data_IF_013639519295
#
_entry.id   IF_013639519295
#
_cell.length_a   1.000
_cell.length_b   1.000
_cell.length_c   1.000
_cell.angle_alpha   90.00
_cell.angle_beta   90.00
_cell.angle_gamma   90.00
#
_symmetry.space_group_name_H-M   'P 1'
#
loop_
_entity.id
_entity.type
_entity.pdbx_description
1 polymer ?
#
# COMPACT_ATOMS: atom_id res chain seq x y z
N UNK A 1 29.58 41.08 18.43
CA UNK A 1 29.64 39.67 18.69
C UNK A 1 28.67 39.09 18.47
N UNK A 2 28.32 37.83 17.21
CA UNK A 2 27.09 37.64 16.87
C UNK A 2 27.54 35.40 17.20
N UNK A 3 26.63 35.28 18.22
CA UNK A 3 26.87 33.75 18.56
C UNK A 3 26.08 33.08 17.98
N UNK A 4 26.96 32.26 17.20
CA UNK A 4 26.37 31.15 16.54
C UNK A 4 26.02 29.91 17.06
N UNK A 5 24.64 30.03 17.51
CA UNK A 5 23.82 28.53 18.34
C UNK A 5 24.32 27.35 16.82
N UNK A 6 25.26 26.63 17.53
CA UNK A 6 25.19 25.11 17.08
C UNK A 6 23.79 24.36 17.14
N UNK A 7 23.60 24.37 16.23
CA UNK A 7 22.12 23.13 16.10
C UNK A 7 22.85 21.74 15.57
N UNK A 8 23.00 20.82 17.09
CA UNK A 8 23.27 19.57 17.65
C UNK A 8 22.54 18.75 16.29
N UNK A 9 22.84 18.46 14.98
CA UNK A 9 22.23 17.31 14.83
C UNK A 9 22.22 16.13 15.05
N UNK A 10 21.66 15.38 15.80
CA UNK A 10 22.05 13.86 15.65
C UNK A 10 21.87 13.29 14.52
N UNK A 11 23.07 12.62 13.90
CA UNK A 11 23.91 12.24 13.14
C UNK A 11 23.53 10.44 13.62
N UNK A 12 21.95 10.00 13.02
CA UNK A 12 21.64 9.02 12.85
C UNK A 12 22.23 8.09 11.93
N UNK A 13 23.82 7.55 12.55
CA UNK A 13 24.31 6.77 12.22
C UNK A 13 23.72 5.15 11.59
N UNK A 14 23.74 4.88 10.46
CA UNK A 14 23.16 3.52 10.12
C UNK A 14 23.91 2.15 10.75
N UNK A 15 23.27 2.11 12.06
CA UNK A 15 24.19 1.11 12.92
C UNK A 15 23.39 -0.04 12.52
N UNK A 16 24.12 -1.05 11.81
CA UNK A 16 24.11 -2.77 11.33
C UNK A 16 22.98 -3.30 12.52
N UNK A 17 21.76 -3.86 12.20
CA UNK A 17 20.57 -4.01 12.68
C UNK A 17 20.51 -5.61 13.88
N UNK A 18 21.44 -5.60 14.37
CA UNK A 18 22.03 -6.54 15.15
C UNK A 18 22.57 -6.41 16.74
N UNK A 19 22.45 -5.16 16.96
CA UNK A 19 23.11 -4.72 17.94
C UNK A 19 22.21 -5.17 19.86
N UNK A 20 21.11 -5.34 19.78
CA UNK A 20 20.59 -5.01 20.75
C UNK A 20 20.38 -6.24 21.37
N UNK A 21 19.74 -7.57 20.93
CA UNK A 21 20.38 -8.65 21.55
C UNK A 21 21.44 -9.64 21.66
N UNK A 22 21.90 -9.58 20.64
CA UNK A 22 23.23 -10.21 20.57
C UNK A 22 23.17 -12.13 20.15
N UNK A 23 21.85 -12.27 20.01
CA UNK A 23 21.49 -13.86 20.31
C UNK A 23 22.12 -14.19 18.69
N UNK A 24 22.55 -15.81 18.58
CA UNK A 24 23.84 -16.15 17.42
C UNK A 24 22.14 -16.41 16.14
N UNK A 25 21.77 -16.17 15.09
CA UNK A 25 21.52 -16.58 14.06
C UNK A 25 21.16 -17.80 14.09
N UNK A 26 19.79 -18.16 13.16
CA UNK A 26 19.75 -20.03 12.99
C UNK A 26 18.44 -19.87 11.93
N UNK A 27 19.01 -20.62 11.15
CA UNK A 27 17.61 -21.27 10.04
C UNK A 27 16.78 -22.42 10.81
N UNK A 28 15.31 -21.95 9.64
CA UNK A 28 15.21 -23.93 10.10
C UNK A 28 16.28 -24.72 9.15
N UNK A 29 17.05 -25.15 10.13
CA UNK A 29 17.84 -26.22 9.61
C UNK A 29 17.29 -28.30 9.54
N UNK A 30 17.85 -28.93 8.87
CA UNK A 30 17.60 -30.59 8.97
C UNK A 30 19.03 -30.86 8.59
N UNK A 31 18.97 -32.13 8.96
CA UNK A 31 20.67 -32.72 8.88
C UNK A 31 20.54 -33.26 7.35
N UNK A 32 19.03 -33.54 6.16
CA UNK A 32 19.42 -33.82 5.06
C UNK A 32 19.53 -32.39 4.04
N UNK A 33 19.78 -32.88 2.82
CA UNK A 33 19.94 -31.33 2.15
C UNK A 33 18.93 -30.69 1.77
N UNK A 34 19.04 -29.92 2.28
CA UNK A 34 17.68 -28.64 1.92
C UNK A 34 16.83 -28.51 0.95
N UNK A 35 17.91 -28.95 -0.23
CA UNK A 35 17.49 -28.26 -1.56
C UNK A 35 17.17 -29.28 -2.07
N UNK A 36 17.11 -30.91 -1.88
CA UNK A 36 16.45 -31.84 -2.18
C UNK A 36 15.41 -32.81 -1.52
N UNK A 37 15.35 -32.08 0.22
CA UNK A 37 14.20 -32.86 0.83
C UNK A 37 13.98 -31.87 2.13
N UNK A 38 13.58 -30.74 1.31
CA UNK A 38 13.36 -29.63 2.66
C UNK A 38 11.35 -30.06 3.50
N UNK A 39 10.99 -30.48 2.42
CA UNK A 39 9.74 -30.81 3.03
C UNK A 39 9.67 -32.47 4.19
N UNK A 40 10.67 -32.96 4.22
CA UNK A 40 11.11 -33.97 4.88
C UNK A 40 10.81 -33.54 6.63
N UNK A 41 10.39 -33.48 7.18
CA UNK A 41 10.10 -33.49 8.63
C UNK A 41 10.78 -34.44 9.61
N UNK A 42 11.70 -35.41 9.42
CA UNK A 42 12.29 -36.29 9.98
C UNK A 42 13.58 -35.51 10.24
N UNK A 43 14.12 -34.71 8.70
CA UNK A 43 15.60 -34.32 9.24
C UNK A 43 15.54 -32.81 10.41
N UNK A 44 14.71 -32.51 10.46
CA UNK A 44 14.64 -31.48 11.09
C UNK A 44 13.78 -31.85 12.40
N UNK A 45 13.66 -32.95 12.84
CA UNK A 45 13.54 -33.68 14.18
C UNK A 45 14.32 -34.10 14.68
N UNK A 46 15.63 -34.70 13.87
CA UNK A 46 17.03 -35.09 13.95
C UNK A 46 17.71 -33.91 14.14
N UNK A 47 17.45 -32.91 13.31
CA UNK A 47 18.88 -31.52 13.80
C UNK A 47 18.25 -31.17 15.22
N UNK A 48 19.84 -30.69 15.77
CA UNK A 48 20.01 -30.45 17.30
C UNK A 48 21.23 -29.41 17.39
N UNK A 49 20.51 -28.28 17.73
CA UNK A 49 21.46 -27.22 17.96
C UNK A 49 21.64 -27.05 19.63
N UNK A 50 22.94 -26.30 19.53
CA UNK A 50 23.40 -26.09 21.43
C UNK A 50 22.20 -25.28 22.07
N UNK A 51 21.83 -25.84 23.46
CA UNK A 51 21.09 -25.02 24.11
C UNK A 51 21.56 -23.72 24.32
N UNK A 52 20.57 -22.67 24.08
CA UNK A 52 20.51 -21.36 24.16
C UNK A 52 19.51 -20.45 23.49
N UNK A 53 19.64 -19.11 23.19
CA UNK A 53 18.88 -18.23 23.10
C UNK A 53 18.85 -18.14 21.57
N UNK A 54 18.61 -17.70 20.69
CA UNK A 54 18.75 -17.87 19.29
C UNK A 54 17.95 -16.56 18.69
N UNK A 55 18.04 -16.16 17.37
CA UNK A 55 17.54 -15.53 16.79
C UNK A 55 16.71 -16.08 15.22
N UNK A 56 15.95 -16.29 14.98
CA UNK A 56 15.24 -17.24 13.90
C UNK A 56 14.39 -16.11 13.15
N UNK A 57 14.99 -15.43 12.08
CA UNK A 57 13.78 -14.57 11.72
C UNK A 57 12.96 -15.39 10.78
N UNK A 58 11.56 -15.17 10.69
CA UNK A 58 10.54 -15.91 9.99
C UNK A 58 10.92 -15.91 8.50
N UNK A 59 10.58 -17.22 7.38
CA UNK A 59 11.06 -17.03 6.42
C UNK A 59 9.19 -17.11 5.88
N UNK A 60 8.81 -16.11 6.23
CA UNK A 60 7.15 -15.89 5.97
C UNK A 60 6.72 -14.17 5.92
N UNK A 61 5.74 -14.01 4.53
CA UNK A 61 5.07 -12.42 4.64
C UNK A 61 4.39 -12.31 5.95
N UNK A 62 4.14 -11.20 6.30
CA UNK A 62 3.44 -10.57 7.42
C UNK A 62 2.21 -10.02 7.15
N UNK A 63 1.75 -10.27 6.22
CA UNK A 63 0.57 -9.60 5.70
C UNK A 63 -0.74 -9.65 6.57
N UNK A 64 -0.89 -11.15 6.65
CA UNK A 64 -2.27 -11.54 7.73
C UNK A 64 -2.03 -11.38 8.77
N UNK A 65 -0.79 -11.17 9.64
CA UNK A 65 0.14 -11.24 11.20
C UNK A 65 -0.20 -9.95 11.82
N UNK A 66 -0.98 -10.24 13.06
CA UNK A 66 -1.58 -9.36 13.87
C UNK A 66 -0.51 -9.70 15.45
N UNK A 67 0.64 -10.01 15.43
CA UNK A 67 2.04 -10.22 15.74
C UNK A 67 2.57 -9.07 16.04
N UNK A 68 3.38 -8.94 17.67
CA UNK A 68 3.58 -7.97 18.15
C UNK A 68 5.49 -7.42 17.36
N UNK A 69 5.69 -8.74 16.79
CA UNK A 69 6.91 -8.50 16.02
C UNK A 69 7.05 -8.11 14.84
N UNK A 70 5.49 -8.09 14.09
CA UNK A 70 5.17 -7.59 12.57
C UNK A 70 5.05 -6.19 12.56
N UNK A 71 4.10 -5.49 14.00
CA UNK A 71 3.31 -4.15 13.93
C UNK A 71 4.92 -3.21 13.52
N UNK A 72 4.45 -2.38 12.42
CA UNK A 72 5.48 -1.44 12.46
C UNK A 72 5.58 -0.35 13.71
N UNK A 73 6.96 0.52 14.20
CA UNK A 73 7.04 0.92 14.97
C UNK A 73 6.15 2.28 15.41
N UNK A 74 6.25 2.77 14.03
CA UNK A 74 4.67 4.45 13.82
C UNK A 74 3.95 3.52 14.36
N UNK A 75 3.22 2.95 14.14
CA UNK A 75 2.13 2.34 15.07
C UNK A 75 1.89 1.51 16.33
N UNK A 76 2.49 1.52 16.39
CA UNK A 76 3.00 1.62 18.18
C UNK A 76 2.98 2.72 19.06
N UNK A 77 2.50 2.70 20.20
CA UNK A 77 2.40 3.82 21.60
C UNK A 77 3.85 4.44 21.76
N UNK A 78 3.82 5.02 21.88
CA UNK A 78 5.56 5.93 22.47
C UNK A 78 6.12 5.16 24.05
N UNK A 79 4.95 4.90 24.56
CA UNK A 79 5.71 4.42 26.54
C UNK A 79 5.19 2.65 25.84
N UNK A 80 5.37 2.28 24.45
CA UNK A 80 5.17 0.87 24.11
C UNK A 80 6.52 0.37 24.24
N UNK A 81 7.62 -0.32 25.23
CA UNK A 81 8.90 -0.82 25.51
C UNK A 81 9.32 -1.52 24.04
N UNK A 82 8.26 -2.02 22.97
CA UNK A 82 9.25 -2.93 21.82
C UNK A 82 9.21 -2.07 21.24
N UNK A 83 8.67 -0.72 20.76
CA UNK A 83 9.79 0.64 20.04
C UNK A 83 10.97 0.58 20.03
N UNK A 84 11.86 0.61 21.32
CA UNK A 84 12.94 0.05 21.35
C UNK A 84 13.50 -0.95 21.06
N UNK A 85 12.78 -2.53 20.82
CA UNK A 85 13.74 -3.28 20.04
C UNK A 85 13.78 -3.36 18.47
N UNK A 86 14.89 -4.22 18.21
CA UNK A 86 15.09 -4.05 16.67
C UNK A 86 14.09 -5.10 15.76
N UNK A 87 13.07 -5.54 16.95
CA UNK A 87 11.81 -6.02 15.71
C UNK A 87 11.15 -4.81 15.91
N UNK A 88 10.14 -4.59 14.92
CA UNK A 88 10.06 -5.00 13.25
C UNK A 88 11.46 -4.75 12.48
N UNK A 89 11.73 -5.77 11.74
CA UNK A 89 13.24 -5.05 11.10
C UNK A 89 12.65 -4.68 9.68
N UNK A 90 13.64 -3.52 9.55
CA UNK A 90 13.37 -3.09 7.99
C UNK A 90 14.36 -3.36 6.79
N UNK A 91 13.94 -4.75 6.57
CA UNK A 91 14.71 -5.68 5.28
C UNK A 91 14.55 -5.07 3.75
N UNK A 92 13.71 -4.14 3.69
CA UNK A 92 13.90 -3.77 2.13
C UNK A 92 14.15 -2.01 2.73
N UNK A 93 14.73 -1.84 1.30
CA UNK A 93 15.14 -0.37 1.22
C UNK A 93 14.22 0.65 0.38
N UNK A 94 13.35 1.52 0.95
CA UNK A 94 12.20 1.76 -0.27
C UNK A 94 13.00 2.49 -1.52
N UNK A 95 14.36 3.14 -1.13
CA UNK A 95 15.16 3.87 -2.57
C UNK A 95 15.16 2.50 -3.81
N UNK A 96 15.13 1.49 -3.71
CA UNK A 96 15.59 0.56 -4.33
C UNK A 96 13.81 -0.07 -5.10
N UNK A 97 12.87 0.12 -4.56
CA UNK A 97 11.61 -0.27 -4.62
C UNK A 97 11.01 0.95 -5.19
N UNK A 98 10.47 0.34 -7.18
CA UNK A 98 10.22 1.31 -7.97
C UNK A 98 8.74 1.42 -7.36
N UNK A 99 8.51 2.68 -7.78
CA UNK A 99 7.01 3.10 -7.78
C UNK A 99 5.85 1.69 -8.61
N UNK A 100 4.54 1.44 -7.79
CA UNK A 100 3.81 0.41 -8.40
C UNK A 100 2.13 1.13 -8.13
N UNK A 101 1.48 1.31 -9.43
CA UNK A 101 0.02 1.55 -9.32
C UNK A 101 0.05 3.56 -8.34
N UNK A 102 0.98 4.22 -8.26
CA UNK A 102 1.33 5.30 -8.03
C UNK A 102 0.43 6.71 -8.73
N UNK A 103 -0.14 7.51 -7.71
CA UNK A 103 -0.75 8.10 -8.53
C UNK A 103 0.34 9.86 -9.01
N UNK A 104 -0.44 10.42 -9.97
CA UNK A 104 0.47 11.63 -10.23
C UNK A 104 0.99 12.64 -8.97
N UNK A 105 0.28 12.82 -8.76
CA UNK A 105 0.32 13.96 -7.44
C UNK A 105 1.02 13.13 -6.10
N UNK A 106 1.12 11.76 -6.30
CA UNK A 106 2.19 11.49 -4.88
C UNK A 106 3.38 11.50 -6.08
N UNK A 107 3.78 11.85 -6.94
CA UNK A 107 5.05 11.73 -7.34
C UNK A 107 5.41 13.36 -7.85
N UNK A 108 4.39 14.32 -8.15
CA UNK A 108 5.05 15.64 -8.36
C UNK A 108 4.41 16.84 -7.14
N UNK A 109 3.90 15.70 -6.16
CA UNK A 109 2.73 16.68 -5.49
C UNK A 109 1.64 17.15 -5.47
N UNK A 110 0.74 17.45 -4.42
CA UNK A 110 -0.41 17.84 -4.68
C UNK A 110 -0.78 19.37 -5.06
N UNK A 111 -1.38 20.20 -5.91
CA UNK A 111 -1.72 21.52 -6.21
C UNK A 111 -2.92 22.01 -5.27
N UNK A 112 -2.85 22.74 -5.17
CA UNK A 112 -3.97 23.83 -4.18
C UNK A 112 -4.53 25.05 -5.31
N UNK A 113 -4.10 25.25 -6.28
CA UNK A 113 -4.24 26.74 -6.99
C UNK A 113 -5.55 27.28 -7.73
N UNK A 114 -6.99 26.30 -7.53
CA UNK A 114 -7.74 26.17 -8.37
C UNK A 114 -8.81 27.49 -7.29
N UNK A 115 -9.30 28.42 -7.51
CA UNK A 115 -10.33 29.23 -6.60
C UNK A 115 -11.66 28.85 -6.77
N UNK A 116 -12.29 29.97 -5.59
CA UNK A 116 -14.25 29.64 -5.76
C UNK A 116 -14.72 29.62 -6.98
N UNK A 117 -14.33 30.98 -7.85
CA UNK A 117 -14.46 30.94 -9.14
C UNK A 117 -14.37 30.27 -10.38
N UNK A 118 -13.56 29.44 -10.48
CA UNK A 118 -13.39 28.37 -11.33
C UNK A 118 -13.99 27.16 -10.68
N UNK A 119 -13.84 26.69 -9.58
CA UNK A 119 -15.11 25.84 -9.33
C UNK A 119 -16.33 25.74 -9.99
N UNK A 120 -16.90 27.41 -9.20
CA UNK A 120 -18.26 27.35 -10.21
C UNK A 120 -18.33 27.24 -11.48
N UNK A 121 -17.35 27.61 -12.33
CA UNK A 121 -17.48 27.16 -14.02
C UNK A 121 -17.70 26.32 -13.73
N UNK A 122 -16.64 25.21 -12.97
CA UNK A 122 -16.46 24.02 -14.07
C UNK A 122 -17.85 23.11 -13.55
N UNK A 123 -18.61 23.30 -12.22
CA UNK A 123 -19.57 23.17 -11.57
C UNK A 123 -20.92 23.28 -13.24
N UNK A 124 -20.86 24.44 -13.00
CA UNK A 124 -21.98 24.82 -14.32
C UNK A 124 -21.72 24.13 -15.86
N UNK A 125 -20.26 24.03 -16.48
CA UNK A 125 -20.35 23.55 -17.51
C UNK A 125 -20.68 21.88 -17.44
N UNK A 126 -19.91 21.41 -16.22
CA UNK A 126 -20.75 19.96 -16.64
C UNK A 126 -21.93 19.78 -16.03
N UNK A 127 -22.68 20.85 -15.72
CA UNK A 127 -23.94 20.68 -15.46
C UNK A 127 -24.63 20.49 -16.74
N UNK A 128 -24.21 21.56 -17.69
CA UNK A 128 -24.41 22.09 -19.03
C UNK A 128 -24.18 20.91 -20.29
N UNK A 129 -23.20 20.43 -20.11
CA UNK A 129 -22.91 19.52 -20.95
C UNK A 129 -21.93 18.34 -20.97
N UNK A 130 -22.15 17.47 -19.82
CA UNK A 130 -21.10 16.52 -19.43
C UNK A 130 -20.62 15.76 -20.71
N UNK A 131 -21.41 15.29 -21.38
CA UNK A 131 -20.59 15.10 -23.14
C UNK A 131 -19.31 15.50 -23.66
N UNK A 132 -19.97 16.89 -23.79
CA UNK A 132 -18.44 17.56 -24.18
C UNK A 132 -17.29 18.28 -22.76
N UNK A 133 -17.66 18.21 -22.12
CA UNK A 133 -17.48 19.12 -20.88
C UNK A 133 -17.12 17.65 -19.61
N UNK A 134 -16.68 16.75 -20.58
CA UNK A 134 -16.06 15.17 -19.62
C UNK A 134 -15.10 15.60 -18.48
N UNK A 135 -14.87 14.78 -17.32
CA UNK A 135 -13.77 14.78 -16.32
C UNK A 135 -12.73 15.06 -17.04
N UNK A 136 -12.14 14.58 -18.04
CA UNK A 136 -10.76 14.13 -18.88
C UNK A 136 -10.56 15.52 -19.15
N UNK A 137 -11.66 16.25 -19.96
CA UNK A 137 -11.44 17.53 -21.01
C UNK A 137 -11.32 18.74 -19.54
N UNK A 138 -12.14 18.93 -18.55
CA UNK A 138 -11.82 19.75 -17.40
C UNK A 138 -10.20 19.90 -16.78
N UNK A 139 -10.41 18.30 -16.61
CA UNK A 139 -8.74 17.90 -15.95
C UNK A 139 -7.86 18.56 -16.61
N UNK A 140 -7.47 18.44 -17.51
CA UNK A 140 -6.70 18.74 -18.77
C UNK A 140 -6.89 20.59 -18.72
N UNK A 141 -8.32 21.09 -18.78
CA UNK A 141 -8.20 22.43 -19.37
C UNK A 141 -7.66 23.35 -18.40
N UNK A 142 -8.11 22.66 -16.80
CA UNK A 142 -7.71 23.30 -15.47
C UNK A 142 -6.65 22.70 -14.68
N UNK A 143 -5.75 21.53 -15.57
CA UNK A 143 -4.63 21.32 -15.13
C UNK A 143 -4.78 20.51 -13.21
N UNK A 144 -5.90 19.63 -12.98
CA UNK A 144 -6.15 18.94 -12.05
C UNK A 144 -6.89 17.43 -12.29
N UNK A 145 -7.23 16.84 -11.08
CA UNK A 145 -7.12 15.40 -11.57
C UNK A 145 -8.18 15.22 -11.80
N UNK A 146 -8.50 13.83 -12.56
CA UNK A 146 -9.92 13.73 -12.73
C UNK A 146 -10.87 13.99 -11.69
N UNK A 147 -10.61 13.07 -11.21
CA UNK A 147 -10.92 12.55 -9.26
C UNK A 147 -11.12 13.93 -8.64
N UNK A 148 -10.54 14.85 -8.43
CA UNK A 148 -10.86 15.84 -8.00
C UNK A 148 -12.37 16.46 -8.91
N UNK A 149 -12.33 16.89 -10.24
CA UNK A 149 -13.39 17.51 -10.99
C UNK A 149 -14.28 16.68 -10.57
N UNK A 150 -14.14 14.83 -10.52
CA UNK A 150 -15.57 14.30 -9.44
C UNK A 150 -16.09 14.59 -8.36
N UNK A 151 -15.36 15.33 -8.00
CA UNK A 151 -15.55 15.62 -5.98
C UNK A 151 -16.39 16.85 -6.12
N UNK A 152 -15.68 17.71 -6.90
CA UNK A 152 -16.19 19.23 -6.70
C UNK A 152 -17.80 19.11 -7.61
N UNK A 153 -17.94 18.56 -8.99
CA UNK A 153 -18.87 18.59 -9.35
C UNK A 153 -19.39 17.29 -9.87
N UNK A 154 -20.79 17.59 -9.96
CA UNK A 154 -21.66 16.25 -10.46
C UNK A 154 -22.51 16.49 -11.72
N UNK A 155 -22.60 15.54 -12.67
CA UNK A 155 -23.20 15.72 -14.23
C UNK A 155 -24.61 15.88 -13.94
N UNK A 156 -25.06 16.13 -14.65
CA UNK A 156 -26.61 16.35 -15.05
C UNK A 156 -27.29 14.67 -14.53
N UNK A 157 -28.63 14.74 -14.08
CA UNK A 157 -28.87 13.18 -13.30
C UNK A 157 -29.52 12.36 -14.36
N UNK A 158 -29.83 13.13 -15.26
CA UNK A 158 -30.33 12.46 -16.72
C UNK A 158 -29.16 11.92 -16.86
N UNK A 159 -27.85 12.58 -17.72
CA UNK A 159 -26.80 11.84 -18.19
C UNK A 159 -26.30 10.45 -16.95
N UNK A 160 -26.67 10.58 -15.74
CA UNK A 160 -26.05 9.80 -14.96
C UNK A 160 -27.00 8.31 -15.26
N UNK A 161 -28.53 8.67 -15.11
CA UNK A 161 -29.16 7.44 -15.73
C UNK A 161 -28.72 6.84 -17.11
N UNK A 162 -28.62 7.84 -18.19
CA UNK A 162 -28.31 7.37 -19.79
C UNK A 162 -26.96 6.32 -19.37
N UNK A 163 -26.19 6.78 -18.72
CA UNK A 163 -24.80 5.60 -18.61
C UNK A 163 -25.00 4.19 -17.82
N UNK A 164 -26.13 4.50 -16.87
CA UNK A 164 -26.88 3.92 -16.20
C UNK A 164 -27.46 2.51 -17.14
N UNK A 165 -28.46 3.23 -18.08
CA UNK A 165 -28.97 2.03 -18.83
C UNK A 165 -28.22 1.91 -19.75
N UNK A 166 -27.02 2.30 -20.59
CA UNK A 166 -25.82 1.84 -21.27
C UNK A 166 -25.08 0.76 -20.65
N UNK A 167 -25.02 0.76 -18.75
CA UNK A 167 -24.49 -0.54 -18.37
C UNK A 167 -25.03 -1.66 -18.59
N UNK A 168 -26.44 -1.37 -18.07
CA UNK A 168 -27.21 -2.44 -17.94
C UNK A 168 -27.37 -3.11 -19.31
N UNK A 169 -27.82 -2.39 -20.53
CA UNK A 169 -27.89 -3.16 -21.84
C UNK A 169 -26.27 -3.77 -22.30
N UNK A 170 -25.16 -3.12 -21.77
CA UNK A 170 -23.68 -3.68 -21.54
C UNK A 170 -23.91 -5.25 -20.81
N UNK A 171 -24.52 -4.97 -19.61
CA UNK A 171 -24.63 -6.32 -18.77
C UNK A 171 -25.58 -7.16 -19.35
N UNK A 172 -26.79 -7.08 -19.99
CA UNK A 172 -27.30 -8.11 -21.16
C UNK A 172 -27.14 -8.81 -21.53
N UNK A 173 -26.32 -8.32 -22.65
CA UNK A 173 -25.55 -8.71 -23.77
C UNK A 173 -24.62 -9.85 -23.52
N UNK A 174 -24.05 -9.81 -22.30
CA UNK A 174 -23.32 -10.78 -21.57
C UNK A 174 -23.62 -12.56 -21.57
N UNK A 175 -23.02 -13.13 -21.76
CA UNK A 175 -23.14 -14.70 -22.04
C UNK A 175 -22.96 -15.01 -21.05
N UNK A 176 -23.72 -16.43 -20.20
CA UNK A 176 -23.48 -16.78 -18.61
C UNK A 176 -22.06 -17.37 -18.52
N UNK A 177 -21.27 -17.52 -19.03
CA UNK A 177 -19.86 -17.78 -18.95
C UNK A 177 -19.06 -16.22 -18.57
N UNK A 178 -19.04 -15.09 -19.15
CA UNK A 178 -19.01 -13.76 -18.53
C UNK A 178 -19.55 -13.43 -17.23
N UNK A 179 -20.80 -13.49 -17.19
CA UNK A 179 -21.45 -13.55 -16.03
C UNK A 179 -20.82 -13.99 -14.98
N UNK A 180 -20.54 -15.19 -14.63
CA UNK A 180 -20.21 -15.85 -13.70
C UNK A 180 -18.75 -15.68 -13.77
N UNK A 181 -17.81 -15.73 -14.64
CA UNK A 181 -16.48 -15.06 -14.31
C UNK A 181 -16.26 -13.21 -13.96
N UNK A 182 -17.19 -12.17 -13.88
CA UNK A 182 -17.62 -11.28 -13.35
C UNK A 182 -17.58 -11.37 -11.95
N UNK A 183 -18.59 -12.07 -11.41
CA UNK A 183 -19.24 -12.08 -9.70
C UNK A 183 -17.56 -13.13 -9.31
N UNK A 184 -16.97 -14.00 -9.93
CA UNK A 184 -16.25 -14.51 -9.69
C UNK A 184 -15.00 -13.08 -9.10
N UNK A 185 -14.83 -12.55 -10.34
CA UNK A 185 -13.49 -11.48 -10.00
C UNK A 185 -14.09 -10.49 -8.51
N UNK A 186 -15.48 -9.85 -8.69
CA UNK A 186 -16.10 -9.34 -7.68
C UNK A 186 -15.58 -10.43 -6.13
N UNK A 187 -16.14 -11.66 -6.47
CA UNK A 187 -15.82 -12.24 -4.91
C UNK A 187 -14.18 -12.04 -4.35
N UNK A 188 -13.54 -12.07 -5.45
CA UNK A 188 -11.85 -12.19 -5.22
C UNK A 188 -11.33 -11.15 -5.16
N UNK A 189 -12.23 -10.23 -5.49
CA UNK A 189 -11.74 -8.35 -4.94
C UNK A 189 -12.22 -8.40 -3.96
N UNK A 190 -13.31 -8.98 -3.54
CA UNK A 190 -13.77 -9.00 -2.01
C UNK A 190 -12.61 -9.55 -1.05
N UNK A 191 -12.53 -10.36 -1.70
CA UNK A 191 -11.30 -11.63 -0.64
C UNK A 191 -10.33 -10.53 -0.25
N UNK A 192 -9.47 -9.99 -1.10
CA UNK A 192 -8.29 -9.32 -1.40
C UNK A 192 -8.50 -7.63 -0.20
N UNK A 193 -9.53 -7.69 0.33
CA UNK A 193 -9.95 -6.51 1.49
C UNK A 193 -10.07 -7.66 2.64
N UNK A 194 -10.45 -8.46 2.65
CA UNK A 194 -10.47 -9.49 4.45
C UNK A 194 -9.27 -9.21 5.26
N UNK A 195 -8.09 -8.99 4.76
CA UNK A 195 -6.48 -9.15 5.86
C UNK A 195 -6.78 -7.71 6.23
#
# INVERSE_FOLDING_TARGET
MIGRSLCCRSLHTGGSAWKQFGFPKTQATSIYNKTKSASNYKGYLKHKDAPGMYYQPSESIATGSVNSETIPRSFMAASDPRRGFDMPVQGTKAKQCPNVLVGKSTVNGKTYHLGPHEIDEIKRLRHENPQKYTRKFLAAKYGISPLFVSIISKPSEQHVQDMGSRLQEIQSRWKDKRHVAREDRKRRKLLWYQA
#
